data_IF_152476392385
#
_entry.id   IF_152476392385
#
_cell.length_a   1.000
_cell.length_b   1.000
_cell.length_c   1.000
_cell.angle_alpha   90.00
_cell.angle_beta   90.00
_cell.angle_gamma   90.00
#
_symmetry.space_group_name_H-M   'P 1'
#
loop_
_entity.id
_entity.type
_entity.pdbx_description
1 polymer ?
#
# COMPACT_ATOMS: atom_id res chain seq x y z
N UNK A 1 1.56 6.99 -15.76
CA UNK A 1 2.25 7.38 -14.71
C UNK A 1 1.99 5.87 -14.12
N UNK A 2 0.91 5.47 -13.81
CA UNK A 2 0.72 3.32 -13.27
C UNK A 2 1.62 2.52 -14.34
N UNK A 3 0.94 2.60 -15.70
CA UNK A 3 1.60 1.84 -16.45
C UNK A 3 3.18 1.98 -16.59
N UNK A 4 3.52 3.19 -17.14
CA UNK A 4 5.39 3.35 -16.87
C UNK A 4 6.20 3.00 -15.53
N UNK A 5 5.59 3.03 -14.26
CA UNK A 5 6.32 2.33 -13.02
C UNK A 5 5.92 0.89 -13.44
N UNK A 6 4.66 0.65 -13.69
CA UNK A 6 4.96 -0.78 -13.75
C UNK A 6 5.78 -1.41 -14.98
N UNK A 7 5.98 -0.81 -15.89
CA UNK A 7 7.11 -1.01 -17.21
C UNK A 7 8.37 -1.32 -16.56
N UNK A 8 9.13 0.21 -16.04
CA UNK A 8 10.38 -0.14 -15.06
C UNK A 8 10.10 -1.70 -14.27
N UNK A 9 9.50 -1.56 -13.02
CA UNK A 9 9.33 -3.09 -12.36
C UNK A 9 9.52 -4.13 -12.92
N UNK A 10 8.97 -4.30 -14.03
CA UNK A 10 9.02 -5.50 -15.03
C UNK A 10 10.65 -5.53 -15.46
N UNK A 11 10.92 -4.26 -15.82
CA UNK A 11 12.47 -4.56 -16.22
C UNK A 11 13.28 -5.10 -14.60
N UNK A 12 12.82 -4.98 -13.74
CA UNK A 12 13.66 -5.55 -12.43
C UNK A 12 13.27 -7.17 -12.15
N UNK A 13 12.38 -7.39 -12.91
CA UNK A 13 11.85 -8.74 -12.71
C UNK A 13 11.20 -9.02 -11.78
N UNK A 14 10.04 -8.01 -11.27
CA UNK A 14 9.32 -8.09 -10.15
C UNK A 14 8.17 -8.53 -10.40
N UNK A 15 7.71 -9.71 -9.38
CA UNK A 15 6.07 -10.35 -10.11
C UNK A 15 5.18 -9.82 -10.14
N UNK A 16 4.28 -9.81 -10.91
CA UNK A 16 3.03 -8.85 -10.67
C UNK A 16 1.95 -9.84 -10.81
N UNK A 17 0.50 -9.64 -10.04
CA UNK A 17 -0.72 -10.38 -9.88
C UNK A 17 -1.28 -10.46 -11.41
N UNK A 18 -2.12 -11.20 -11.79
CA UNK A 18 -3.22 -10.87 -13.15
C UNK A 18 -4.08 -9.87 -12.46
N UNK A 19 -4.70 -8.99 -13.55
CA UNK A 19 -5.47 -7.79 -13.06
C UNK A 19 -6.66 -8.26 -12.67
N UNK A 20 -7.01 -9.72 -12.94
CA UNK A 20 -8.14 -10.22 -11.97
C UNK A 20 -8.03 -11.87 -12.16
N UNK A 21 -8.44 -12.57 -11.05
CA UNK A 21 -7.27 -13.36 -10.27
C UNK A 21 -8.98 -14.30 -9.37
N UNK A 22 -8.89 -15.30 -9.20
CA UNK A 22 -9.73 -15.94 -8.23
C UNK A 22 -8.63 -16.37 -6.64
N UNK A 23 -9.22 -16.18 -5.86
CA UNK A 23 -8.35 -16.31 -4.66
C UNK A 23 -7.54 -17.55 -4.46
N UNK A 24 -7.82 -18.51 -5.14
CA UNK A 24 -6.81 -20.10 -5.27
C UNK A 24 -5.83 -19.82 -6.33
N UNK A 25 -6.02 -19.10 -7.27
CA UNK A 25 -5.10 -18.70 -8.34
C UNK A 25 -3.98 -17.59 -7.62
N UNK A 26 -4.60 -16.46 -7.28
CA UNK A 26 -3.83 -15.80 -6.44
C UNK A 26 -3.24 -16.20 -5.62
N UNK A 27 -3.30 -17.54 -4.63
CA UNK A 27 -2.68 -18.11 -3.67
C UNK A 27 -1.26 -19.40 -4.44
N UNK A 28 -1.92 -19.50 -5.51
CA UNK A 28 -1.42 -20.56 -6.20
C UNK A 28 0.18 -19.74 -6.90
N UNK A 29 -0.45 -17.92 -7.21
CA UNK A 29 0.95 -17.19 -7.93
C UNK A 29 1.91 -16.97 -6.53
N UNK A 30 1.10 -16.74 -5.60
CA UNK A 30 2.49 -16.15 -4.43
C UNK A 30 3.42 -17.51 -4.13
N UNK A 31 2.73 -18.45 -4.07
CA UNK A 31 3.45 -19.88 -3.91
C UNK A 31 4.86 -19.85 -4.99
N UNK A 32 4.43 -19.55 -6.03
CA UNK A 32 5.97 -19.91 -7.36
C UNK A 32 6.25 -18.63 -7.39
N UNK A 33 6.01 -17.23 -6.45
CA UNK A 33 6.95 -16.17 -6.03
C UNK A 33 7.98 -16.22 -4.94
N UNK A 34 8.13 -17.84 -4.27
CA UNK A 34 8.85 -18.09 -3.63
C UNK A 34 10.47 -17.56 -4.43
N UNK A 35 11.36 -16.93 -3.67
CA UNK A 35 12.74 -16.34 -3.47
C UNK A 35 13.34 -16.98 -2.55
N UNK A 36 14.64 -17.10 -2.89
CA UNK A 36 15.82 -16.99 -1.51
C UNK A 36 17.01 -16.06 -1.99
N UNK A 37 17.02 -15.28 -0.68
CA UNK A 37 18.10 -13.88 -1.00
C UNK A 37 19.30 -14.39 -0.04
N UNK A 38 20.12 -14.17 0.04
CA UNK A 38 21.38 -14.52 1.21
C UNK A 38 21.60 -13.09 1.57
N UNK A 39 21.51 -13.34 3.33
CA UNK A 39 21.11 -12.41 4.34
C UNK A 39 22.85 -12.11 4.18
N UNK A 40 23.30 -11.08 5.07
CA UNK A 40 24.37 -10.98 5.64
C UNK A 40 25.07 -11.88 6.32
N UNK A 41 24.18 -12.50 7.08
CA UNK A 41 24.84 -13.71 7.92
C UNK A 41 25.37 -14.85 7.00
N UNK A 42 25.16 -14.82 5.57
CA UNK A 42 25.30 -15.78 4.92
C UNK A 42 24.27 -16.99 4.61
N UNK A 43 23.28 -16.59 5.78
CA UNK A 43 21.72 -17.91 5.66
C UNK A 43 21.15 -17.36 4.37
N UNK A 44 20.62 -18.05 3.76
CA UNK A 44 19.27 -18.40 2.65
C UNK A 44 17.65 -17.73 3.46
N UNK A 45 17.05 -16.76 3.32
CA UNK A 45 15.89 -16.43 3.74
C UNK A 45 15.07 -15.97 2.61
N UNK A 46 13.99 -17.31 2.61
CA UNK A 46 13.52 -17.76 1.64
C UNK A 46 12.08 -16.81 2.17
N UNK A 47 11.19 -15.87 0.89
CA UNK A 47 10.23 -15.57 1.12
C UNK A 47 9.34 -15.19 -0.07
N UNK A 48 8.29 -15.15 -0.24
CA UNK A 48 7.00 -15.13 -1.61
C UNK A 48 6.38 -13.81 -1.43
N UNK A 49 6.63 -13.06 -2.73
CA UNK A 49 6.33 -11.51 -2.58
C UNK A 49 5.94 -11.51 -3.84
N UNK A 50 4.63 -10.43 -4.02
CA UNK A 50 3.92 -10.34 -5.10
C UNK A 50 2.98 -8.74 -5.15
N UNK A 51 3.51 -8.31 -6.33
CA UNK A 51 2.85 -6.90 -6.11
C UNK A 51 1.41 -7.13 -7.08
N UNK A 52 0.96 -6.52 -6.65
CA UNK A 52 -1.00 -6.32 -6.90
C UNK A 52 -0.48 -4.85 -7.67
N UNK A 53 -0.77 -4.70 -8.94
CA UNK A 53 -1.08 -3.54 -9.70
C UNK A 53 -2.38 -3.45 -10.03
N UNK A 54 -3.26 -2.84 -10.15
CA UNK A 54 -4.87 -2.56 -10.70
C UNK A 54 -4.77 -1.70 -10.93
N UNK A 55 -5.30 -1.01 -12.09
CA UNK A 55 -5.47 0.52 -13.06
C UNK A 55 -7.17 0.38 -12.17
N UNK A 56 -8.03 -0.52 -12.10
CA UNK A 56 -9.30 -0.74 -11.74
C UNK A 56 -9.42 -1.68 -10.66
N UNK A 57 -9.13 -1.28 -9.41
CA UNK A 57 -8.64 -2.10 -8.28
C UNK A 57 -10.32 -2.74 -8.01
N UNK A 58 -11.34 -2.18 -8.01
CA UNK A 58 -12.40 -3.42 -7.78
C UNK A 58 -12.59 -4.25 -8.52
N UNK A 59 -11.85 -4.28 -10.09
CA UNK A 59 -12.36 -5.56 -11.10
C UNK A 59 -11.36 -6.22 -10.07
N UNK A 60 -10.06 -6.29 -9.78
CA UNK A 60 -9.31 -7.08 -8.67
C UNK A 60 -9.82 -7.50 -7.62
N UNK A 61 -10.49 -7.03 -6.78
CA UNK A 61 -10.93 -7.27 -5.52
C UNK A 61 -12.30 -7.97 -5.75
N UNK A 62 -12.84 -8.09 -7.54
CA UNK A 62 -14.15 -8.31 -7.36
C UNK A 62 -15.75 -7.77 -6.44
N UNK A 63 -16.63 -8.49 -6.52
CA UNK A 63 -17.62 -7.98 -5.68
C UNK A 63 -18.05 -8.93 -4.55
N UNK A 64 -18.27 -8.11 -3.06
CA UNK A 64 -18.68 -8.71 -1.66
C UNK A 64 -17.17 -10.06 -1.71
N UNK A 65 -15.98 -10.27 -2.33
CA UNK A 65 -15.30 -11.32 -1.53
C UNK A 65 -14.21 -11.04 -0.24
N UNK A 66 -15.79 -11.13 0.51
CA UNK A 66 -14.56 -11.26 2.26
C UNK A 66 -13.43 -12.27 2.35
N UNK A 67 -13.44 -13.09 1.57
CA UNK A 67 -12.39 -14.00 1.50
C UNK A 67 -11.31 -13.88 0.90
N UNK A 68 -11.00 -13.05 0.01
CA UNK A 68 -9.67 -12.45 -0.49
C UNK A 68 -9.15 -11.33 -0.20
N UNK A 69 -10.50 -10.51 0.27
CA UNK A 69 -10.01 -9.09 1.82
C UNK A 69 -9.06 -10.09 2.64
N UNK A 70 -9.50 -11.29 3.50
CA UNK A 70 -9.07 -11.86 4.66
C UNK A 70 -7.68 -12.48 4.14
N UNK A 71 -7.49 -12.66 2.83
CA UNK A 71 -5.94 -13.09 2.29
C UNK A 71 -5.33 -11.79 2.48
N UNK A 72 -5.65 -10.80 2.00
CA UNK A 72 -4.75 -9.92 1.87
C UNK A 72 -4.41 -9.04 2.71
N UNK A 73 -5.31 -9.01 4.20
CA UNK A 73 -4.62 -8.75 5.37
C UNK A 73 -3.76 -9.28 6.00
N UNK A 74 -3.66 -10.86 5.50
CA UNK A 74 -2.44 -11.64 6.15
C UNK A 74 -1.17 -11.15 5.17
N UNK A 75 -1.40 -10.82 4.14
CA UNK A 75 0.04 -10.58 3.31
C UNK A 75 0.25 -9.55 3.37
N UNK A 76 -0.40 -8.26 3.60
CA UNK A 76 -0.05 -6.80 4.03
C UNK A 76 0.40 -6.91 5.34
N UNK A 77 0.06 -7.61 6.34
CA UNK A 77 0.88 -7.80 7.79
C UNK A 77 2.33 -8.72 7.53
N UNK A 78 2.33 -9.51 6.30
CA UNK A 78 3.73 -9.76 6.43
C UNK A 78 4.04 -10.55 7.23
N UNK A 79 2.99 -11.86 7.22
CA UNK A 79 3.27 -13.01 7.71
C UNK A 79 4.42 -14.02 7.67
N UNK A 80 4.71 -14.51 8.84
CA UNK A 80 5.78 -15.73 8.76
C UNK A 80 5.29 -16.36 8.11
N UNK A 81 4.52 -17.33 8.10
CA UNK A 81 3.94 -18.09 7.21
C UNK A 81 2.27 -18.07 7.71
N UNK A 82 2.00 -19.10 6.26
CA UNK A 82 0.77 -18.73 5.37
C UNK A 82 -0.14 -20.12 4.96
N UNK A 83 -0.52 -20.61 5.77
CA UNK A 83 -1.39 -22.04 5.20
C UNK A 83 -2.47 -21.86 5.02
N UNK A 84 -2.76 -22.24 3.18
CA UNK A 84 -3.77 -22.84 3.17
C UNK A 84 -4.02 -24.08 2.60
N UNK A 85 -5.64 -24.89 2.98
CA UNK A 85 -6.06 -25.84 3.11
C UNK A 85 -7.39 -26.07 2.09
N UNK A 86 -6.96 -26.60 0.83
CA UNK A 86 -8.41 -27.03 0.23
C UNK A 86 -8.54 -28.67 -0.34
N UNK A 87 -9.65 -29.09 -0.42
CA UNK A 87 -9.87 -30.38 -1.16
C UNK A 87 -9.38 -30.45 -2.74
N UNK A 88 -9.05 -29.42 -3.45
CA UNK A 88 -8.37 -29.80 -4.51
C UNK A 88 -6.77 -29.27 -4.78
N UNK A 89 -6.31 -28.67 -3.67
CA UNK A 89 -4.57 -28.17 -3.49
C UNK A 89 -4.13 -28.60 -2.36
N UNK A 90 -4.88 -29.57 -1.67
CA UNK A 90 -4.12 -30.13 -0.24
C UNK A 90 -3.87 -28.90 0.46
N UNK A 91 -2.84 -28.82 1.43
CA UNK A 91 -2.35 -28.56 2.03
C UNK A 91 -1.04 -27.55 1.89
N UNK A 92 -0.92 -26.19 1.36
CA UNK A 92 0.05 -25.60 1.13
C UNK A 92 0.49 -24.81 2.16
N UNK A 93 1.94 -24.80 2.36
CA UNK A 93 2.21 -23.68 3.20
C UNK A 93 3.44 -22.80 2.18
N UNK A 94 2.84 -21.71 2.79
CA UNK A 94 4.35 -20.70 1.84
C UNK A 94 4.71 -19.67 3.30
N UNK A 95 6.39 -19.84 2.96
CA UNK A 95 6.73 -19.04 4.24
C UNK A 95 6.65 -17.57 3.74
N UNK A 96 7.01 -16.62 4.86
CA UNK A 96 7.14 -15.36 4.66
C UNK A 96 6.72 -14.70 3.46
N UNK A 97 5.18 -14.49 3.73
CA UNK A 97 4.43 -13.38 2.39
C UNK A 97 4.38 -12.16 2.81
N UNK A 98 4.48 -11.73 1.64
CA UNK A 98 3.88 -10.22 1.63
C UNK A 98 3.42 -9.54 0.30
N UNK A 99 2.74 -8.85 0.30
CA UNK A 99 1.88 -8.36 -0.84
C UNK A 99 2.28 -6.47 -1.10
N UNK A 100 2.55 -6.12 -1.98
CA UNK A 100 2.64 -4.64 -2.21
C UNK A 100 0.92 -4.76 -2.83
N UNK A 101 0.43 -3.62 -3.12
CA UNK A 101 -1.06 -2.91 -3.25
C UNK A 101 -0.90 -1.78 -3.96
N UNK A 102 -1.05 -1.63 -5.44
CA UNK A 102 -1.22 -0.13 -5.80
C UNK A 102 -2.44 -0.42 -6.71
N UNK A 103 -3.44 0.43 -6.23
CA UNK A 103 -4.54 0.46 -6.74
C UNK A 103 -5.25 1.80 -7.79
N UNK A 104 -5.82 1.91 -8.43
CA UNK A 104 -7.11 3.23 -8.37
C UNK A 104 -7.97 2.68 -8.57
N UNK A 105 -8.91 3.21 -8.21
CA UNK A 105 -10.57 2.99 -7.94
C UNK A 105 -11.14 4.44 -7.93
N UNK A 106 -12.87 4.90 -8.02
CA UNK A 106 -12.98 6.38 -7.77
C UNK A 106 -14.43 5.25 -6.69
N UNK A 107 -14.74 6.26 -5.42
CA UNK A 107 -14.94 6.15 -4.12
C UNK A 107 -16.38 5.57 -4.60
N UNK A 108 -17.25 5.81 -5.52
CA UNK A 108 -18.65 4.89 -6.10
C UNK A 108 -18.49 3.31 -6.51
N UNK A 109 -16.82 3.42 -7.33
CA UNK A 109 -16.44 2.02 -7.43
C UNK A 109 -16.11 1.76 -6.13
N UNK A 110 -15.37 1.84 -5.52
CA UNK A 110 -14.98 1.79 -4.42
C UNK A 110 -16.12 0.97 -3.06
N UNK A 111 -17.57 2.12 -2.82
CA UNK A 111 -18.77 1.40 -2.01
C UNK A 111 -19.41 0.59 -2.78
N UNK A 112 -19.08 0.52 -3.99
CA UNK A 112 -20.00 -0.78 -4.85
C UNK A 112 -19.06 -2.31 -4.47
N UNK A 113 -17.87 -2.21 -4.47
CA UNK A 113 -17.53 -3.54 -4.18
C UNK A 113 -16.84 -4.14 -2.72
N UNK A 114 -17.14 -2.88 -1.79
CA UNK A 114 -16.37 -3.23 -0.62
C UNK A 114 -17.69 -4.11 -0.16
N UNK A 115 -17.86 -5.01 0.87
CA UNK A 115 -18.71 -5.59 1.93
C UNK A 115 -18.97 -4.80 2.73
N UNK A 116 -20.33 -4.89 3.25
CA UNK A 116 -21.08 -3.78 4.07
C UNK A 116 -20.59 -4.18 5.23
N UNK A 117 -19.74 -3.02 6.24
CA UNK A 117 -18.91 -2.96 7.24
C UNK A 117 -17.32 -3.38 7.01
N UNK A 118 -16.89 -3.48 5.50
CA UNK A 118 -15.43 -3.55 5.54
C UNK A 118 -14.76 -2.11 5.48
N UNK A 119 -15.79 -1.07 5.10
CA UNK A 119 -15.15 0.12 6.08
C UNK A 119 -14.51 0.54 7.26
N UNK A 120 -13.55 0.53 7.91
CA UNK A 120 -13.04 0.13 9.40
C UNK A 120 -12.86 -0.63 10.17
N UNK A 121 -12.72 -1.64 8.46
CA UNK A 121 -12.24 -3.32 9.03
C UNK A 121 -10.89 -3.48 8.67
N UNK A 122 -10.30 -5.11 9.17
CA UNK A 122 -8.96 -5.29 8.79
C UNK A 122 -8.00 -4.68 7.17
N UNK A 123 -9.06 -4.99 6.22
CA UNK A 123 -8.43 -4.20 5.44
C UNK A 123 -7.93 -2.90 5.01
N UNK A 124 -9.19 -2.23 4.72
CA UNK A 124 -9.03 -0.52 4.58
C UNK A 124 -8.33 -0.07 6.04
N UNK A 125 -7.70 -0.63 7.18
CA UNK A 125 -6.99 -0.12 7.94
C UNK A 125 -5.61 -0.24 7.81
N UNK A 126 -5.46 -1.06 6.18
CA UNK A 126 -3.95 -1.72 5.83
C UNK A 126 -3.52 -1.18 4.72
N UNK A 127 -4.23 -0.17 4.31
CA UNK A 127 -4.47 0.26 2.92
C UNK A 127 -4.19 2.14 3.32
N UNK A 128 -3.49 2.89 2.78
CA UNK A 128 -3.42 4.37 2.82
C UNK A 128 -3.90 4.72 1.56
N UNK A 129 -5.42 5.77 1.73
CA UNK A 129 -5.82 5.66 0.39
C UNK A 129 -5.58 7.18 0.31
N UNK A 130 -5.59 7.56 -0.92
CA UNK A 130 -4.98 8.41 -1.44
C UNK A 130 -6.21 9.50 -2.10
N UNK A 131 -6.75 10.69 -2.29
CA UNK A 131 -7.83 10.83 -2.72
C UNK A 131 -7.89 12.59 -3.07
N UNK A 132 -7.79 12.29 -4.96
CA UNK A 132 -8.04 13.73 -5.00
C UNK A 132 -9.12 14.12 -6.19
N UNK A 133 -9.80 15.36 -5.69
CA UNK A 133 -10.71 15.68 -6.66
C UNK A 133 -10.62 16.41 -8.43
N UNK A 134 -9.20 16.81 -7.94
CA UNK A 134 -8.98 17.86 -9.24
C UNK A 134 -7.34 17.31 -9.84
N UNK A 135 -7.16 17.66 -10.75
CA UNK A 135 -6.27 17.97 -11.59
C UNK A 135 -4.77 18.82 -11.04
N UNK A 136 -4.30 18.60 -10.88
CA UNK A 136 -3.49 19.77 -10.25
C UNK A 136 -2.89 20.77 -11.66
N UNK A 137 -3.04 19.74 -12.62
CA UNK A 137 -1.93 20.07 -13.99
C UNK A 137 -2.92 19.85 -14.93
N UNK A 138 -3.06 20.62 -16.04
CA UNK A 138 -4.11 20.34 -17.15
C UNK A 138 -2.96 19.88 -18.22
N UNK A 139 -2.25 18.83 -18.83
CA UNK A 139 -1.62 18.32 -19.85
C UNK A 139 -2.16 18.59 -21.27
N UNK A 140 -2.19 18.96 -22.13
CA UNK A 140 -3.21 18.72 -23.26
C UNK A 140 -2.27 17.49 -24.51
N UNK A 141 -0.81 17.23 -24.45
CA UNK A 141 -0.08 16.62 -24.95
C UNK A 141 0.63 16.09 -23.93
N UNK A 142 1.15 14.78 -23.26
CA UNK A 142 1.83 14.70 -22.64
C UNK A 142 3.06 13.96 -23.70
N UNK A 143 4.33 14.67 -23.04
CA UNK A 143 5.12 13.97 -24.10
C UNK A 143 6.28 13.87 -23.16
N UNK A 144 7.56 13.00 -22.64
CA UNK A 144 8.41 12.47 -22.45
C UNK A 144 9.61 13.23 -23.00
N UNK A 145 10.36 14.06 -22.61
CA UNK A 145 11.73 14.56 -22.78
C UNK A 145 12.66 14.20 -22.76
N UNK A 146 13.56 14.25 -23.84
CA UNK A 146 14.89 13.67 -23.91
C UNK A 146 15.58 13.35 -22.59
N UNK A 147 15.47 14.73 -21.70
CA UNK A 147 16.12 14.59 -20.73
C UNK A 147 15.77 13.12 -19.85
N UNK A 148 14.46 13.29 -19.19
CA UNK A 148 13.55 12.67 -18.52
C UNK A 148 13.80 10.87 -19.51
N UNK A 149 13.84 10.78 -20.39
CA UNK A 149 14.46 9.79 -20.88
C UNK A 149 15.99 9.40 -20.60
N UNK A 150 16.71 10.00 -20.35
CA UNK A 150 18.31 9.71 -19.90
C UNK A 150 18.09 9.23 -18.85
N UNK A 151 17.28 9.55 -17.68
CA UNK A 151 16.71 9.03 -16.34
C UNK A 151 17.01 7.84 -16.31
N UNK A 152 16.65 7.05 -17.39
CA UNK A 152 15.76 5.48 -17.41
C UNK A 152 16.92 4.78 -16.90
N UNK A 153 17.92 4.96 -17.46
CA UNK A 153 19.33 3.78 -17.49
C UNK A 153 19.67 4.33 -15.88
N UNK A 154 19.91 5.46 -15.33
CA UNK A 154 20.39 5.51 -13.89
C UNK A 154 19.55 5.07 -12.87
N UNK A 155 18.08 5.15 -13.17
CA UNK A 155 16.82 5.35 -12.08
C UNK A 155 16.64 3.48 -11.91
N UNK A 156 17.08 2.35 -13.22
CA UNK A 156 17.10 1.27 -13.12
C UNK A 156 18.39 0.43 -12.25
N UNK A 157 19.60 1.28 -12.33
CA UNK A 157 20.80 1.22 -11.53
C UNK A 157 20.37 1.10 -10.04
N UNK A 158 19.73 2.19 -9.82
CA UNK A 158 19.44 2.65 -8.67
C UNK A 158 18.12 1.59 -7.51
N UNK A 159 16.99 0.95 -8.64
CA UNK A 159 16.45 0.01 -8.48
C UNK A 159 16.99 -1.22 -8.05
N UNK A 160 18.25 -1.72 -8.95
CA UNK A 160 18.83 -2.64 -8.72
C UNK A 160 19.29 -2.99 -7.44
N UNK A 161 20.26 -1.83 -7.18
CA UNK A 161 20.77 -1.70 -5.88
C UNK A 161 19.52 -1.88 -4.69
N UNK A 162 18.41 -0.99 -4.82
CA UNK A 162 17.54 -1.30 -3.42
C UNK A 162 17.13 -2.78 -3.49
N UNK A 163 16.81 -3.25 -4.96
CA UNK A 163 16.56 -4.71 -4.80
C UNK A 163 17.21 -5.74 -4.03
N UNK A 164 18.72 -5.55 -4.05
CA UNK A 164 19.85 -6.13 -3.19
C UNK A 164 20.55 -5.98 -1.75
N UNK A 165 19.42 -5.28 -1.08
CA UNK A 165 19.17 -4.74 0.31
C UNK A 165 18.41 -5.77 0.92
N UNK A 166 18.75 -6.73 1.55
CA UNK A 166 18.56 -7.73 2.64
C UNK A 166 18.79 -7.59 4.13
N UNK A 167 18.39 -8.14 4.62
CA UNK A 167 18.90 -7.91 6.52
C UNK A 167 17.92 -6.90 7.30
N UNK A 168 18.16 -7.15 8.64
CA UNK A 168 17.28 -6.06 8.92
C UNK A 168 17.62 -4.65 9.08
N UNK A 169 16.82 -3.83 9.03
CA UNK A 169 16.90 -2.34 9.86
C UNK A 169 17.06 -1.95 11.45
N UNK A 170 17.97 -0.94 11.59
CA UNK A 170 18.00 -0.69 12.75
C UNK A 170 17.66 0.79 12.09
N UNK A 171 17.19 1.63 13.48
CA UNK A 171 17.02 2.83 13.93
C UNK A 171 18.11 3.29 14.18
N UNK A 172 17.89 5.41 14.26
CA UNK A 172 18.96 5.86 15.21
C UNK A 172 17.89 6.39 16.99
N UNK A 173 19.15 6.76 17.47
CA UNK A 173 18.50 7.25 18.32
C UNK A 173 17.83 8.92 18.22
N UNK A 174 18.02 9.80 16.99
CA UNK A 174 17.51 10.71 16.60
C UNK A 174 15.57 9.97 16.02
N UNK A 175 15.56 9.07 15.38
CA UNK A 175 13.86 8.32 15.27
C UNK A 175 13.87 8.03 16.27
N UNK A 176 14.45 7.44 17.39
CA UNK A 176 13.83 6.93 18.54
C UNK A 176 13.37 7.93 19.51
N UNK A 177 13.99 9.23 19.61
CA UNK A 177 13.38 11.03 19.92
C UNK A 177 12.07 11.17 19.31
N UNK A 178 12.04 11.33 17.79
CA UNK A 178 11.31 11.80 17.14
C UNK A 178 10.27 11.02 16.87
N UNK A 179 10.12 9.55 16.89
CA UNK A 179 9.17 8.39 17.37
C UNK A 179 8.52 8.61 18.71
N UNK A 180 8.88 8.61 19.23
CA UNK A 180 8.56 8.64 21.21
C UNK A 180 7.50 9.97 21.45
N UNK A 181 8.04 11.12 20.64
CA UNK A 181 7.93 12.39 20.45
C UNK A 181 6.64 12.38 20.25
N UNK A 182 6.67 11.42 18.79
CA UNK A 182 4.96 11.48 17.66
C UNK A 182 3.89 10.82 18.27
N UNK A 183 4.48 9.47 18.98
CA UNK A 183 3.92 8.59 19.74
C UNK A 183 2.98 9.36 20.56
N UNK A 184 3.51 9.62 21.87
CA UNK A 184 3.24 10.65 22.93
C UNK A 184 1.92 12.03 22.61
N UNK A 185 2.51 12.76 21.64
CA UNK A 185 1.70 14.09 20.97
C UNK A 185 1.38 14.16 20.12
N UNK A 186 1.41 13.62 19.04
CA UNK A 186 0.86 13.31 17.71
C UNK A 186 -0.23 12.48 17.32
N UNK A 187 -0.36 11.21 17.81
CA UNK A 187 -1.67 10.50 17.86
C UNK A 187 -3.09 11.31 18.22
N UNK A 188 -2.33 12.44 19.03
CA UNK A 188 -3.92 12.89 19.86
C UNK A 188 -4.23 14.17 18.85
N UNK A 189 -3.64 14.79 17.50
CA UNK A 189 -3.71 15.49 17.24
C UNK A 189 -4.09 15.40 15.52
N UNK A 190 -4.76 14.88 15.47
CA UNK A 190 -5.44 14.22 14.27
C UNK A 190 -6.28 14.52 13.65
N UNK A 191 -6.56 15.47 12.70
CA UNK A 191 -8.29 16.21 12.24
C UNK A 191 -9.09 14.72 11.36
N UNK A 192 -8.15 13.90 11.50
CA UNK A 192 -9.25 12.33 11.18
C UNK A 192 -10.68 11.86 11.78
N UNK A 193 -11.68 12.97 11.01
CA UNK A 193 -13.10 13.16 12.09
C UNK A 193 -13.57 12.45 11.87
N UNK A 194 -13.21 11.19 10.89
CA UNK A 194 -14.36 10.20 10.08
C UNK A 194 -14.29 8.94 11.33
N UNK A 195 -15.31 8.86 11.90
CA UNK A 195 -14.86 7.04 12.53
C UNK A 195 -14.76 6.44 12.10
N UNK A 196 -15.17 6.01 10.92
CA UNK A 196 -14.63 4.82 9.71
C UNK A 196 -13.25 4.55 9.99
N UNK A 197 -12.24 5.48 10.39
CA UNK A 197 -10.85 5.42 10.07
C UNK A 197 -10.15 4.81 11.22
N UNK A 198 -11.10 4.76 12.53
CA UNK A 198 -10.24 4.54 13.68
C UNK A 198 -9.11 3.29 13.81
N UNK A 199 -9.91 2.01 13.05
CA UNK A 199 -8.80 1.32 12.81
C UNK A 199 -7.20 1.68 12.22
N UNK A 200 -7.73 2.31 11.38
CA UNK A 200 -6.60 2.52 10.58
C UNK A 200 -5.76 3.73 11.48
N UNK A 201 -6.25 4.25 12.50
CA UNK A 201 -5.23 5.13 13.03
C UNK A 201 -4.44 4.30 13.95
N UNK A 202 -5.54 3.07 14.16
CA UNK A 202 -4.46 1.93 15.48
C UNK A 202 -3.29 1.43 14.29
N UNK A 203 -3.43 1.24 13.45
CA UNK A 203 -2.10 1.24 12.20
C UNK A 203 -1.24 2.37 11.71
N UNK A 204 -1.54 3.14 12.40
CA UNK A 204 -0.61 4.60 11.50
C UNK A 204 0.61 4.29 12.04
N UNK A 205 1.12 3.97 13.18
CA UNK A 205 2.42 3.62 13.50
C UNK A 205 3.19 2.19 12.52
N UNK A 206 2.25 1.36 11.66
CA UNK A 206 3.39 0.21 11.17
C UNK A 206 3.09 0.99 9.70
N UNK A 207 2.14 1.61 9.16
CA UNK A 207 1.99 2.56 8.06
C UNK A 207 3.92 3.50 8.19
N UNK A 208 3.74 4.16 9.37
CA UNK A 208 5.18 5.23 9.38
C UNK A 208 6.08 4.12 9.34
N UNK A 209 6.49 3.36 9.97
CA UNK A 209 7.54 2.33 9.79
C UNK A 209 7.78 1.91 8.43
N UNK A 210 6.66 1.23 7.56
CA UNK A 210 6.97 0.99 6.08
C UNK A 210 7.34 2.09 5.25
N UNK A 211 6.72 3.34 5.86
CA UNK A 211 7.35 4.42 4.42
C UNK A 211 8.44 4.99 5.10
N UNK A 212 8.78 5.29 6.18
CA UNK A 212 10.30 5.54 6.58
C UNK A 212 11.62 4.52 6.30
N UNK A 213 10.84 3.17 6.21
CA UNK A 213 11.82 1.85 5.68
C UNK A 213 12.20 2.70 4.03
N UNK A 214 10.93 2.68 2.88
CA UNK A 214 11.56 3.06 1.83
C UNK A 214 12.05 4.17 1.55
N UNK A 215 12.15 5.54 2.31
CA UNK A 215 12.99 6.18 2.36
C UNK A 215 14.53 5.97 2.85
N UNK A 216 14.79 5.34 3.92
CA UNK A 216 15.73 5.02 4.17
C UNK A 216 16.49 4.24 2.59
N UNK A 217 15.75 2.89 2.25
CA UNK A 217 15.88 2.42 1.18
C UNK A 217 16.79 3.23 0.01
N UNK A 218 15.61 3.99 -0.38
CA UNK A 218 15.76 5.06 -1.37
C UNK A 218 16.89 6.08 -1.13
N UNK A 219 17.42 6.70 0.09
CA UNK A 219 18.43 7.21 0.71
C UNK A 219 19.91 6.64 0.39
N UNK A 220 19.62 5.49 0.72
CA UNK A 220 20.99 4.74 0.97
C UNK A 220 20.95 2.89 1.49
N UNK A 221 21.82 2.49 1.03
CA UNK A 221 21.81 0.59 1.35
C UNK A 221 22.32 0.36 2.57
N UNK A 222 22.57 1.22 3.87
CA UNK A 222 23.36 0.85 4.88
C UNK A 222 22.14 0.13 6.11
N UNK A 223 20.42 0.10 5.36
CA UNK A 223 19.68 -0.04 6.34
C UNK A 223 19.48 0.32 7.84
N UNK A 224 19.79 1.81 7.84
CA UNK A 224 20.08 2.53 8.73
C UNK A 224 18.69 3.59 8.71
N UNK A 225 17.50 3.68 9.37
CA UNK A 225 16.42 4.64 9.52
C UNK A 225 16.64 5.96 10.29
N UNK A 226 16.88 6.79 9.78
CA UNK A 226 17.22 8.10 10.39
C UNK A 226 16.11 8.90 11.15
N UNK A 227 16.11 9.71 11.70
CA UNK A 227 15.32 11.02 11.69
C UNK A 227 14.36 11.43 10.92
N UNK A 228 15.43 11.84 9.86
CA UNK A 228 14.86 12.88 8.47
C UNK A 228 13.99 11.77 8.14
N UNK A 229 14.18 10.39 7.71
CA UNK A 229 13.40 9.79 6.74
C UNK A 229 12.28 9.70 7.77
N UNK A 230 12.10 9.05 9.06
CA UNK A 230 10.91 9.36 9.94
C UNK A 230 10.10 10.64 9.89
N UNK A 231 10.86 11.78 10.07
CA UNK A 231 9.92 13.01 9.23
C UNK A 231 9.46 13.64 8.11
N UNK A 232 10.08 12.96 7.02
CA UNK A 232 9.67 12.74 6.15
C UNK A 232 8.26 11.61 5.60
N UNK A 233 8.28 10.72 6.18
CA UNK A 233 7.42 9.57 6.67
C UNK A 233 6.31 9.80 7.03
N UNK A 234 6.09 11.00 8.09
CA UNK A 234 5.06 11.47 9.03
C UNK A 234 4.42 12.75 7.79
N UNK A 235 5.34 13.41 7.49
CA UNK A 235 4.89 14.70 6.19
C UNK A 235 3.92 13.60 5.24
N UNK A 236 4.43 12.75 4.71
CA UNK A 236 3.86 11.64 3.70
C UNK A 236 2.56 11.85 3.78
N UNK A 237 2.27 10.98 5.49
CA UNK A 237 1.42 10.28 5.83
C UNK A 237 0.20 10.88 5.95
N UNK A 238 0.61 12.23 6.88
CA UNK A 238 -0.32 13.87 7.10
C UNK A 238 -1.22 14.33 5.87
N UNK A 239 -0.30 14.37 4.54
CA UNK A 239 -1.00 14.94 3.48
C UNK A 239 -1.18 14.01 2.51
N UNK A 240 -1.46 12.70 2.84
CA UNK A 240 -2.56 11.53 2.29
C UNK A 240 -3.81 11.46 3.24
N UNK A 241 -3.62 11.56 4.52
CA UNK A 241 -4.72 11.56 5.83
C UNK A 241 -5.58 12.69 5.20
N UNK A 242 -4.76 13.63 4.87
CA UNK A 242 -6.08 15.21 4.94
C UNK A 242 -7.07 14.93 4.14
N UNK A 243 -7.20 14.33 3.07
CA UNK A 243 -8.44 13.84 2.09
C UNK A 243 -8.98 12.52 2.41
N UNK A 244 -8.39 11.68 2.96
CA UNK A 244 -8.40 10.40 3.10
C UNK A 244 -10.21 10.17 3.93
N UNK A 245 -10.54 10.85 4.24
CA UNK A 245 -12.08 10.75 4.35
C UNK A 245 -13.01 10.39 3.60
N UNK A 246 -12.26 11.55 2.11
CA UNK A 246 -13.78 11.22 1.28
C UNK A 246 -13.65 10.69 0.73
N UNK A 247 -12.46 9.44 0.42
CA UNK A 247 -12.70 8.05 -0.11
C UNK A 247 -13.74 7.56 0.16
N UNK A 248 -14.33 7.76 1.38
CA UNK A 248 -14.84 6.69 1.81
C UNK A 248 -16.60 7.47 1.73
N UNK A 249 -16.81 8.70 1.65
CA UNK A 249 -18.14 9.61 1.24
C UNK A 249 -19.01 8.72 0.72
N UNK A 250 -20.24 8.67 1.54
CA UNK A 250 -21.36 7.59 0.97
C UNK A 250 -21.06 6.29 1.43
N UNK A 251 -19.85 5.54 1.43
CA UNK A 251 -19.65 4.61 1.51
C UNK A 251 -20.31 3.87 3.62
N UNK A 252 -21.07 2.71 2.95
CA UNK A 252 -22.44 3.17 4.48
C UNK A 252 -23.20 3.52 4.53
N UNK A 253 -23.93 4.58 3.28
CA UNK A 253 -24.96 5.39 4.08
C UNK A 253 -25.91 4.92 2.91
N UNK A 254 -27.31 5.39 4.10
CA UNK A 254 -28.42 5.67 2.66
C UNK A 254 -28.36 5.84 1.27
N UNK A 255 -28.77 4.71 0.22
CA UNK A 255 -28.73 6.06 -1.64
C UNK A 255 -28.79 7.42 -1.39
N UNK A 256 -29.80 8.18 -0.93
CA UNK A 256 -30.20 9.27 -0.22
C UNK A 256 -28.80 10.04 0.36
N UNK A 257 -28.33 9.59 0.76
CA UNK A 257 -27.10 10.62 1.66
C UNK A 257 -25.87 11.32 0.83
N UNK A 258 -25.78 10.92 -0.43
CA UNK A 258 -24.98 11.33 -1.47
C UNK A 258 -25.61 12.81 -1.87
N UNK A 259 -26.73 12.50 -2.05
CA UNK A 259 -28.01 14.27 -2.69
C UNK A 259 -28.23 15.05 -1.79
N UNK A 260 -28.15 14.54 -0.26
CA UNK A 260 -28.22 15.03 0.93
C UNK A 260 -27.03 15.62 1.06
N UNK A 261 -25.58 15.24 0.92
CA UNK A 261 -24.21 15.82 1.51
C UNK A 261 -24.15 16.83 0.36
N UNK A 262 -24.46 16.47 -1.06
CA UNK A 262 -24.44 17.92 -1.43
C UNK A 262 -25.59 18.95 -2.08
N UNK A 263 -26.57 18.82 -1.12
CA UNK A 263 -27.79 19.48 -0.74
C UNK A 263 -27.03 20.69 0.00
N UNK A 264 -26.90 20.14 1.11
CA UNK A 264 -26.08 20.71 2.52
C UNK A 264 -24.79 21.95 1.98
N UNK A 265 -23.79 21.20 0.53
CA UNK A 265 -22.92 21.72 0.50
C UNK A 265 -23.32 23.13 0.02
N UNK A 266 -24.74 22.90 -1.35
CA UNK A 266 -25.09 24.18 -2.18
C UNK A 266 -25.93 25.07 -0.68
N UNK A 267 -26.41 24.54 0.11
CA UNK A 267 -27.01 25.19 1.32
C UNK A 267 -25.92 26.24 2.26
N UNK A 268 -24.79 25.81 1.85
CA UNK A 268 -23.58 26.64 3.22
C UNK A 268 -22.95 27.47 1.99
N UNK A 269 -23.61 27.72 0.87
CA UNK A 269 -22.50 28.82 -0.27
C UNK A 269 -23.30 30.04 0.03
#
# INVERSE_FOLDING_TARGET
AMKEGKQFLNKMGITFSANETSRQKLVTAMKECQAGEQGPDGRLHYHSSITIFSTELTVFLGYDSKELLSILCNWLDCEDRFQYDTHSLGKEEIPNVWANLLGATTPAQLQASLPEGAVGSGFTSRVVFIFEEDKERAVVKPSISTSQLALEGPLLVDLGEIRNICGEFTTTDEFEQIYTDWRLRGEKDTSLVEPRLEYYMQRRPTHLFKIATIYSASRSSDREITGGDLERAIQTLEEAEEKMGQTFAGVGLNPLAGPQIRLLRILRQ
#
